data_IF_751031629323
#
_entry.id   IF_751031629323
#
_cell.length_a   1.000
_cell.length_b   1.000
_cell.length_c   1.000
_cell.angle_alpha   90.00
_cell.angle_beta   90.00
_cell.angle_gamma   90.00
#
_symmetry.space_group_name_H-M   'P 1'
#
loop_
_entity.id
_entity.type
_entity.pdbx_description
1 polymer ?
#
# COMPACT_ATOMS: atom_id res chain seq x y z
N UNK A 1 2.75 1.03 27.52
CA UNK A 1 2.13 -0.30 27.22
C UNK A 1 0.95 0.10 26.40
N UNK A 2 1.20 0.42 25.16
CA UNK A 2 -0.30 0.47 24.46
C UNK A 2 -0.40 -0.12 23.30
N UNK A 3 -1.43 -1.00 23.34
CA UNK A 3 -2.08 -1.88 22.66
C UNK A 3 -1.62 -1.86 21.18
N UNK A 4 -0.51 -2.05 20.62
CA UNK A 4 -0.08 -2.74 19.20
C UNK A 4 -0.41 -4.45 19.15
N UNK A 5 -1.49 -4.56 20.38
CA UNK A 5 -2.06 -6.25 20.01
C UNK A 5 -3.21 -5.67 19.41
N UNK A 6 -2.75 -5.81 18.11
CA UNK A 6 -4.59 -6.02 17.43
C UNK A 6 -4.53 -6.84 16.28
N UNK A 7 -3.98 -7.89 16.68
CA UNK A 7 -4.18 -9.46 15.96
C UNK A 7 -5.05 -9.80 17.40
N UNK A 8 -6.46 -10.06 16.99
CA UNK A 8 -7.72 -10.75 17.03
C UNK A 8 -7.04 -12.36 17.92
N UNK A 9 -7.93 -12.77 18.53
CA UNK A 9 -7.12 -14.11 18.74
C UNK A 9 -7.70 -15.31 17.34
N UNK A 10 -8.02 -14.84 16.42
CA UNK A 10 -8.43 -15.90 15.26
C UNK A 10 -8.19 -14.94 13.70
N UNK A 11 -8.09 -15.37 12.78
CA UNK A 11 -8.03 -14.81 11.58
C UNK A 11 -9.43 -13.82 11.30
N UNK A 12 -10.71 -14.52 11.59
CA UNK A 12 -11.54 -13.72 11.29
C UNK A 12 -12.04 -12.34 12.26
N UNK A 13 -10.90 -12.52 13.69
CA UNK A 13 -10.60 -10.92 13.68
C UNK A 13 -10.09 -9.84 13.33
N UNK A 14 -9.18 -10.35 12.48
CA UNK A 14 -8.54 -9.62 11.85
C UNK A 14 -8.73 -8.80 10.89
N UNK A 15 -8.73 -7.13 10.92
CA UNK A 15 -9.24 -6.35 9.97
C UNK A 15 -7.87 -5.57 9.36
N UNK A 16 -8.19 -5.86 7.84
CA UNK A 16 -6.76 -5.25 6.99
C UNK A 16 -7.24 -3.87 7.05
N UNK A 17 -6.27 -2.82 7.09
CA UNK A 17 -5.99 -1.57 6.73
C UNK A 17 -7.04 -0.64 6.26
N UNK A 18 -7.51 0.19 5.95
CA UNK A 18 -8.64 0.72 5.24
C UNK A 18 -7.77 0.94 3.91
N UNK A 19 -6.86 0.73 3.62
CA UNK A 19 -6.62 0.34 1.67
C UNK A 19 -6.92 -0.79 1.21
N UNK A 20 -7.58 -2.30 2.41
CA UNK A 20 -7.45 -3.12 1.92
C UNK A 20 -9.02 -3.64 1.77
N UNK A 21 -9.79 -2.69 2.29
CA UNK A 21 -11.03 -3.20 2.32
C UNK A 21 -12.09 -3.66 1.61
N UNK A 22 -11.82 -2.92 0.41
CA UNK A 22 -12.77 -3.21 -1.12
C UNK A 22 -13.69 -2.99 -1.04
N UNK A 23 -14.08 -1.46 -0.51
CA UNK A 23 -15.70 -0.68 -0.02
C UNK A 23 -15.86 0.12 -0.56
N UNK A 24 -14.93 0.58 -1.79
CA UNK A 24 -14.73 1.88 -2.62
C UNK A 24 -15.10 1.97 -3.91
N UNK A 25 -15.41 2.66 -4.55
CA UNK A 25 -16.06 2.68 -6.15
C UNK A 25 -14.64 1.98 -6.69
N UNK A 26 -14.84 1.15 -8.07
CA UNK A 26 -14.03 0.16 -8.81
C UNK A 26 -13.15 -0.02 -8.00
N UNK A 27 -13.95 -0.91 -6.76
CA UNK A 27 -12.33 -1.78 -5.78
C UNK A 27 -12.09 -3.26 -6.36
N UNK A 28 -12.86 -3.78 -6.93
CA UNK A 28 -13.08 -4.68 -7.89
C UNK A 28 -11.33 -4.69 -8.77
N UNK A 29 -10.91 -3.45 -9.06
CA UNK A 29 -9.63 -3.18 -9.77
C UNK A 29 -9.24 -2.11 -9.15
N UNK A 30 -9.56 -1.31 -8.95
CA UNK A 30 -8.60 -0.18 -8.23
C UNK A 30 -8.95 -0.58 -6.59
N UNK A 31 -7.46 -1.17 -5.82
CA UNK A 31 -7.36 -1.23 -4.47
C UNK A 31 -7.47 -0.74 -3.08
N UNK A 32 -6.77 0.39 -3.65
CA UNK A 32 -7.19 1.48 -2.73
C UNK A 32 -6.05 3.05 -3.73
N UNK A 33 -6.67 4.05 -3.58
CA UNK A 33 -5.88 5.07 -3.87
C UNK A 33 -5.29 6.08 -2.85
N UNK A 34 -3.95 6.60 -2.74
CA UNK A 34 -3.42 7.07 -1.62
C UNK A 34 -2.28 8.23 -2.13
N UNK A 35 -2.61 9.79 -0.99
CA UNK A 35 -1.73 10.61 -1.45
C UNK A 35 -0.46 10.52 -0.28
N UNK A 36 0.09 11.01 -0.56
CA UNK A 36 1.71 11.34 0.33
C UNK A 36 1.88 12.61 0.11
N UNK A 37 2.72 12.91 1.25
CA UNK A 37 3.50 14.39 0.82
C UNK A 37 4.99 14.23 2.01
N UNK A 38 5.66 14.48 0.93
CA UNK A 38 7.43 14.58 1.66
C UNK A 38 7.35 16.20 2.23
N UNK A 39 7.80 16.09 3.40
CA UNK A 39 7.85 17.59 4.27
C UNK A 39 9.45 17.49 4.71
N UNK A 40 10.33 19.25 5.24
CA UNK A 40 11.19 19.38 5.86
C UNK A 40 10.87 20.13 6.69
N UNK A 41 11.77 20.56 7.31
CA UNK A 41 11.76 21.40 8.89
C UNK A 41 12.82 21.99 8.94
N UNK A 42 13.07 23.40 8.93
CA UNK A 42 13.22 24.74 8.86
C UNK A 42 14.13 24.17 10.18
N UNK A 43 15.71 24.50 10.18
CA UNK A 43 16.50 24.67 11.31
C UNK A 43 17.16 23.50 11.40
N UNK A 44 17.44 22.17 10.81
CA UNK A 44 17.74 20.88 11.12
C UNK A 44 18.38 20.28 9.76
N UNK A 45 19.33 19.63 9.60
CA UNK A 45 19.63 19.24 8.53
C UNK A 45 19.06 17.67 7.42
N UNK A 46 19.04 18.17 6.68
CA UNK A 46 18.41 16.99 5.99
C UNK A 46 18.53 15.53 6.01
N UNK A 47 17.58 14.68 5.83
CA UNK A 47 18.26 13.17 6.99
C UNK A 47 19.44 12.98 6.08
N UNK A 48 20.18 13.05 4.76
CA UNK A 48 21.04 12.14 4.49
C UNK A 48 22.59 12.78 5.03
N UNK A 49 22.01 13.89 5.69
CA UNK A 49 23.37 14.57 6.59
C UNK A 49 22.81 14.59 8.09
N UNK A 50 21.71 14.28 8.48
CA UNK A 50 21.51 14.34 9.81
C UNK A 50 21.94 13.23 10.27
N UNK A 51 22.90 14.08 11.80
CA UNK A 51 23.53 12.77 13.05
C UNK A 51 22.45 12.40 13.69
N UNK A 52 22.82 11.46 14.49
CA UNK A 52 21.68 10.24 15.54
C UNK A 52 21.31 11.60 16.68
N UNK A 53 22.10 12.14 17.01
CA UNK A 53 21.53 12.63 18.15
C UNK A 53 20.78 14.34 17.79
N UNK A 54 21.03 14.72 16.36
CA UNK A 54 19.84 15.61 16.08
C UNK A 54 18.50 15.01 15.49
N UNK A 55 18.88 13.51 15.44
CA UNK A 55 17.41 13.20 14.40
C UNK A 55 16.47 12.85 15.84
N UNK A 56 17.22 12.35 16.97
CA UNK A 56 16.31 12.11 18.42
C UNK A 56 16.15 13.04 18.75
N UNK A 57 16.29 14.55 18.95
CA UNK A 57 15.98 15.84 18.65
C UNK A 57 14.78 16.24 18.11
N UNK A 58 14.98 15.75 16.76
CA UNK A 58 13.84 16.16 16.13
C UNK A 58 12.93 15.64 15.81
N UNK A 59 13.01 13.87 16.35
CA UNK A 59 11.82 13.04 16.77
C UNK A 59 11.14 13.48 17.58
N UNK A 60 11.58 13.80 18.45
CA UNK A 60 10.81 14.13 19.97
C UNK A 60 9.99 15.57 19.49
N UNK A 61 10.78 16.94 18.42
CA UNK A 61 10.38 17.95 18.39
C UNK A 61 8.78 17.64 17.37
N UNK A 62 8.73 16.95 16.36
CA UNK A 62 7.90 16.55 15.76
C UNK A 62 6.40 15.60 16.41
N UNK A 63 7.47 14.43 17.48
CA UNK A 63 6.17 13.86 18.14
C UNK A 63 5.42 14.63 19.64
N UNK A 64 6.17 15.79 19.72
CA UNK A 64 5.68 16.96 20.83
C UNK A 64 4.29 17.80 20.35
N UNK A 65 4.25 17.94 19.14
CA UNK A 65 3.16 18.35 18.12
C UNK A 65 2.39 17.65 17.69
N UNK A 66 2.77 16.96 17.29
CA UNK A 66 1.54 15.60 16.61
C UNK A 66 0.72 15.49 17.80
N UNK A 67 1.14 14.95 19.44
CA UNK A 67 0.19 14.99 20.05
C UNK A 67 -0.43 16.37 20.41
N UNK A 68 -0.07 17.32 20.12
CA UNK A 68 -0.89 18.29 20.84
C UNK A 68 -2.51 18.65 20.44
N UNK A 69 -3.85 19.26 21.06
CA UNK A 69 -4.64 19.37 20.31
C UNK A 69 -4.89 20.17 18.76
N UNK A 70 -5.72 19.60 18.18
CA UNK A 70 -6.13 20.07 16.83
C UNK A 70 -5.84 19.55 15.11
N UNK A 71 -4.79 18.08 15.55
CA UNK A 71 -4.54 17.20 14.72
C UNK A 71 -5.97 16.45 14.25
N UNK A 72 -6.15 16.76 12.34
CA UNK A 72 -7.96 16.31 12.25
C UNK A 72 -8.06 14.93 12.31
N UNK A 73 -7.17 14.31 12.43
CA UNK A 73 -7.33 12.73 13.10
C UNK A 73 -6.40 12.48 14.44
N UNK A 74 -6.79 11.38 15.18
CA UNK A 74 -6.20 10.71 16.47
C UNK A 74 -5.13 9.85 16.10
N UNK A 75 -4.04 10.49 16.16
CA UNK A 75 -2.81 9.22 16.01
C UNK A 75 -1.92 9.15 17.00
N UNK A 76 -1.75 7.85 16.74
CA UNK A 76 -0.78 7.09 17.90
C UNK A 76 0.24 6.85 17.35
N UNK A 77 1.42 7.53 18.01
CA UNK A 77 2.90 7.60 17.66
C UNK A 77 3.55 6.62 18.35
N UNK A 78 4.03 5.41 17.51
CA UNK A 78 4.88 3.79 17.61
C UNK A 78 6.39 4.81 17.45
N UNK A 79 7.10 4.61 18.32
CA UNK A 79 8.71 4.38 18.23
C UNK A 79 9.37 3.74 17.92
N UNK A 80 10.42 3.26 16.75
CA UNK A 80 10.12 2.04 16.08
C UNK A 80 11.89 1.61 16.76
N UNK A 81 12.31 2.41 17.22
CA UNK A 81 13.94 1.67 17.98
C UNK A 81 13.36 0.44 18.88
N UNK A 82 12.64 0.90 19.38
CA UNK A 82 12.49 -0.61 20.51
C UNK A 82 11.83 -2.05 19.83
N UNK A 83 11.39 -1.63 18.92
CA UNK A 83 10.33 -2.64 17.69
C UNK A 83 11.24 -3.65 16.45
N UNK A 84 10.59 -4.56 17.01
CA UNK A 84 11.22 -5.48 16.71
C UNK A 84 11.25 -5.92 15.15
N UNK A 85 12.13 -6.71 14.08
CA UNK A 85 12.15 -6.94 12.65
C UNK A 85 10.86 -7.23 12.09
N UNK A 86 10.04 -8.50 12.76
CA UNK A 86 9.13 -8.66 12.63
C UNK A 86 8.08 -7.64 12.59
N UNK A 87 7.62 -6.88 13.41
CA UNK A 87 6.59 -6.08 13.93
C UNK A 87 6.72 -4.76 12.52
N UNK A 88 8.20 -4.45 12.81
CA UNK A 88 8.68 -3.42 11.37
C UNK A 88 8.40 -3.94 9.90
N UNK A 89 8.53 -5.57 9.92
CA UNK A 89 8.18 -5.96 8.81
C UNK A 89 6.50 -6.09 8.58
N UNK A 90 5.56 -6.21 9.60
CA UNK A 90 4.09 -5.98 9.75
C UNK A 90 3.90 -4.70 8.95
N UNK A 91 4.14 -3.81 9.77
CA UNK A 91 4.07 -2.36 9.50
C UNK A 91 4.26 -2.05 7.46
N UNK A 92 5.12 -2.68 7.48
CA UNK A 92 5.63 -2.40 5.92
C UNK A 92 4.79 -3.53 4.71
N UNK A 93 4.22 -4.60 5.41
CA UNK A 93 3.38 -5.20 4.60
C UNK A 93 1.56 -4.39 4.64
N UNK A 94 1.43 -3.75 5.61
CA UNK A 94 0.32 -3.09 6.14
C UNK A 94 0.65 -1.54 4.83
N UNK A 95 1.70 -1.09 4.56
CA UNK A 95 2.08 0.07 3.62
C UNK A 95 1.91 1.21 4.95
N UNK A 96 2.03 0.82 6.07
CA UNK A 96 1.91 1.92 6.97
C UNK A 96 3.75 2.44 7.57
N UNK A 97 4.41 2.10 6.86
CA UNK A 97 6.24 2.37 6.73
C UNK A 97 6.93 2.01 5.41
N UNK A 98 7.27 2.31 5.38
CA UNK A 98 8.70 1.99 3.78
C UNK A 98 9.61 0.97 4.14
N UNK A 99 10.17 0.73 3.60
CA UNK A 99 11.66 -0.37 3.80
C UNK A 99 12.42 -0.07 4.45
N UNK A 100 12.49 1.39 3.42
CA UNK A 100 13.67 2.23 4.09
C UNK A 100 13.79 2.92 5.48
N UNK A 101 12.65 3.13 5.80
CA UNK A 101 12.08 3.45 7.49
C UNK A 101 12.54 2.16 7.96
N UNK A 102 11.73 0.89 7.86
CA UNK A 102 11.67 -0.50 8.71
C UNK A 102 13.62 -1.17 8.65
N UNK A 103 13.92 -0.46 8.09
CA UNK A 103 15.93 -0.40 7.85
C UNK A 103 16.60 0.72 8.47
N UNK A 104 16.33 1.85 8.66
CA UNK A 104 16.79 3.09 9.37
C UNK A 104 17.16 2.32 10.68
N UNK A 105 18.33 2.77 10.59
CA UNK A 105 19.07 3.05 11.96
C UNK A 105 18.99 3.55 13.23
N UNK A 106 18.78 5.14 11.96
CA UNK A 106 18.60 6.25 12.99
C UNK A 106 17.30 6.47 13.94
N UNK A 107 16.92 7.44 14.95
CA UNK A 107 15.63 7.36 15.75
C UNK A 107 14.35 7.64 14.74
N UNK A 108 13.62 6.55 14.54
CA UNK A 108 12.55 6.32 13.60
C UNK A 108 10.95 6.33 14.25
N UNK A 109 9.95 6.78 13.47
CA UNK A 109 8.90 6.85 14.21
C UNK A 109 8.06 6.84 13.23
N UNK A 110 6.87 6.35 13.67
CA UNK A 110 5.15 6.54 12.68
C UNK A 110 4.06 6.93 13.32
N UNK A 111 3.45 8.07 13.36
CA UNK A 111 2.14 8.10 13.78
C UNK A 111 0.75 7.26 12.75
N UNK A 112 -0.04 6.61 13.75
CA UNK A 112 -1.18 6.12 12.77
C UNK A 112 -2.23 6.51 13.59
N UNK A 113 -3.01 6.41 12.93
CA UNK A 113 -5.12 6.50 13.09
C UNK A 113 -5.68 5.14 13.62
N UNK A 114 -6.73 4.95 14.13
CA UNK A 114 -7.10 3.91 14.29
C UNK A 114 -7.64 2.92 13.35
N UNK A 115 -7.72 3.55 12.37
CA UNK A 115 -8.03 2.73 11.02
C UNK A 115 -7.02 2.09 9.88
N UNK A 116 -5.72 2.94 10.17
CA UNK A 116 -4.41 2.50 9.49
C UNK A 116 -5.02 3.50 7.78
N UNK A 117 -5.60 4.46 8.09
CA UNK A 117 -6.11 5.47 6.91
C UNK A 117 -5.18 6.70 6.62
N UNK A 118 -4.26 6.97 7.72
CA UNK A 118 -3.73 7.98 7.99
C UNK A 118 -2.03 7.27 8.31
N UNK A 119 -0.96 7.52 8.09
CA UNK A 119 0.43 7.30 9.05
C UNK A 119 1.55 8.29 8.29
N UNK A 120 2.15 9.22 9.06
CA UNK A 120 3.26 9.65 8.85
C UNK A 120 4.34 9.19 9.74
N UNK A 121 5.14 8.61 8.57
CA UNK A 121 6.59 8.44 8.75
C UNK A 121 7.92 9.54 8.96
N UNK A 122 8.19 9.79 10.37
CA UNK A 122 9.12 10.43 10.91
C UNK A 122 10.65 10.05 10.42
N UNK A 123 11.45 10.86 10.11
CA UNK A 123 13.14 10.74 10.06
C UNK A 123 13.05 9.58 9.28
N UNK A 124 12.44 9.29 7.82
CA UNK A 124 12.82 8.59 6.72
C UNK A 124 13.74 9.10 5.67
N UNK A 125 13.50 9.18 4.40
CA UNK A 125 14.15 10.17 3.71
C UNK A 125 14.23 11.37 3.86
N UNK A 126 12.94 12.10 4.25
CA UNK A 126 12.91 13.28 4.70
C UNK A 126 12.35 13.08 5.76
N UNK A 127 12.05 14.44 6.57
CA UNK A 127 11.75 14.76 7.99
C UNK A 127 10.19 14.33 8.55
N UNK A 128 9.53 14.46 7.54
CA UNK A 128 8.23 13.61 7.55
C UNK A 128 7.71 13.04 6.42
N UNK A 129 7.07 11.59 6.39
CA UNK A 129 6.34 11.42 4.92
C UNK A 129 4.66 11.27 5.52
N UNK A 130 4.18 12.10 5.24
CA UNK A 130 2.52 11.99 5.69
C UNK A 130 1.79 11.34 4.52
N UNK A 131 1.18 10.30 4.52
CA UNK A 131 0.06 10.01 3.76
C UNK A 131 -1.02 9.59 4.20
N UNK A 132 -2.39 8.83 3.16
CA UNK A 132 -3.61 9.40 3.47
C UNK A 132 -3.91 7.75 2.78
N UNK A 133 -4.86 7.28 2.91
CA UNK A 133 -5.13 5.87 1.84
C UNK A 133 -6.90 5.94 1.99
N UNK A 134 -7.72 5.68 0.94
CA UNK A 134 -9.19 5.56 0.59
C UNK A 134 -8.98 4.09 -0.25
N UNK A 135 -9.94 3.35 0.48
CA UNK A 135 -9.85 1.68 -0.43
C UNK A 135 -10.87 2.30 -1.93
N UNK A 136 -10.43 1.72 -2.28
CA UNK A 136 -11.13 1.98 -4.27
C UNK A 136 -10.46 3.38 -4.75
N UNK A 137 -11.45 3.60 -5.60
CA UNK A 137 -10.90 4.83 -6.58
C UNK A 137 -11.64 5.95 -6.20
N UNK A 138 -10.73 6.81 -4.93
CA UNK A 138 -10.93 7.78 -4.59
C UNK A 138 -10.01 9.30 -3.90
N UNK A 139 -10.04 9.62 -5.30
CA UNK A 139 -8.95 10.51 -5.69
C UNK A 139 -9.13 12.33 -4.63
N UNK A 140 -10.64 12.28 -4.89
CA UNK A 140 -10.74 13.47 -4.22
C UNK A 140 -11.06 13.30 -2.73
N UNK A 141 -11.32 11.89 -2.45
CA UNK A 141 -11.16 11.80 -0.40
C UNK A 141 -9.95 12.34 0.40
N UNK A 142 -8.93 11.44 -0.73
CA UNK A 142 -7.39 11.64 -0.36
C UNK A 142 -6.63 12.70 -0.35
N UNK A 143 -7.34 13.28 -1.60
CA UNK A 143 -6.66 14.80 -1.40
C UNK A 143 -7.12 15.35 -0.05
N UNK A 144 -8.61 15.82 0.33
CA UNK A 144 -9.00 16.73 0.61
C UNK A 144 -8.55 16.40 2.27
N UNK A 145 -8.31 14.90 2.50
CA UNK A 145 -7.83 14.83 4.30
C UNK A 145 -6.49 14.94 4.01
N UNK A 146 -5.31 14.70 2.97
CA UNK A 146 -3.89 14.82 2.85
C UNK A 146 -3.97 16.46 3.02
N UNK A 147 -4.65 17.53 2.20
CA UNK A 147 -4.54 18.80 2.31
C UNK A 147 -4.86 19.19 3.98
N UNK A 148 -5.81 18.72 4.44
CA UNK A 148 -6.53 18.77 5.58
C UNK A 148 -5.10 18.41 7.18
N UNK A 149 -4.43 17.59 6.58
CA UNK A 149 -3.58 16.88 7.34
C UNK A 149 -2.13 17.75 7.01
N UNK A 150 -1.75 18.67 6.15
CA UNK A 150 -0.39 19.24 5.82
C UNK A 150 -1.19 20.64 6.48
N UNK A 151 -2.24 21.03 6.56
CA UNK A 151 -2.67 22.63 6.85
C UNK A 151 -2.14 22.33 8.05
N UNK A 152 -2.63 21.23 8.63
CA UNK A 152 -2.53 21.41 10.55
C UNK A 152 -1.27 21.34 10.90
N UNK A 153 -0.21 20.08 9.65
CA UNK A 153 1.56 20.07 10.06
C UNK A 153 2.27 21.74 9.83
N UNK A 154 1.61 22.44 9.02
CA UNK A 154 2.06 23.67 8.52
C UNK A 154 1.84 24.87 9.60
N UNK A 155 0.57 24.82 10.08
CA UNK A 155 0.45 25.52 11.38
C UNK A 155 1.24 24.85 12.63
N UNK A 156 1.89 23.93 13.05
CA UNK A 156 3.02 23.72 14.23
C UNK A 156 4.47 23.79 13.62
N UNK A 157 4.79 23.11 12.41
CA UNK A 157 6.06 22.95 11.93
C UNK A 157 6.52 23.70 11.27
N UNK A 158 8.07 24.46 11.39
CA UNK A 158 8.16 25.48 10.52
C UNK A 158 8.63 24.49 8.69
N UNK A 159 8.15 24.49 8.35
CA UNK A 159 8.35 23.58 6.77
C UNK A 159 9.44 24.25 6.18
N UNK A 160 10.35 23.79 5.24
CA UNK A 160 11.13 24.28 4.73
C UNK A 160 10.84 24.08 3.20
N UNK A 161 10.96 25.63 2.94
CA UNK A 161 10.07 25.33 1.92
C UNK A 161 11.20 27.22 1.08
N UNK A 162 10.64 27.42 0.05
CA UNK A 162 11.54 28.43 -0.93
C UNK A 162 10.35 28.76 -2.34
N UNK A 163 10.35 29.88 -2.16
CA UNK A 163 9.58 30.68 -3.41
C UNK A 163 9.30 30.26 -4.82
N UNK A 164 11.18 29.23 -5.10
CA UNK A 164 11.45 29.22 -5.95
C UNK A 164 11.30 27.86 -6.58
N UNK A 165 11.30 26.80 -5.54
CA UNK A 165 11.47 25.51 -5.57
C UNK A 165 10.03 24.99 -4.31
N UNK A 166 9.72 25.99 -4.07
CA UNK A 166 8.68 24.75 -3.31
C UNK A 166 9.06 24.55 -2.23
N UNK A 167 8.38 22.96 -1.37
CA UNK A 167 9.02 22.70 -0.47
C UNK A 167 10.03 22.06 -0.69
N UNK A 168 11.07 21.89 0.30
CA UNK A 168 12.15 21.25 0.12
C UNK A 168 12.50 20.19 0.60
N UNK A 169 12.96 19.18 -0.33
CA UNK A 169 13.45 17.71 -0.31
C UNK A 169 14.71 17.40 -0.07
N UNK A 170 15.07 15.89 0.55
CA UNK A 170 16.27 15.41 0.11
C UNK A 170 16.60 14.65 -0.99
N UNK A 171 15.26 13.94 -1.70
CA UNK A 171 15.33 13.95 -3.03
C UNK A 171 14.88 15.12 -4.08
N UNK A 172 15.37 15.23 -5.07
CA UNK A 172 15.07 16.47 -6.06
C UNK A 172 13.87 16.14 -6.66
N UNK A 173 13.25 14.56 -6.46
CA UNK A 173 11.93 14.04 -7.27
C UNK A 173 11.20 13.96 -6.59
N UNK A 174 10.93 14.69 -5.33
CA UNK A 174 9.82 15.15 -3.92
C UNK A 174 9.66 17.02 -3.88
N UNK A 175 10.53 17.17 -4.29
CA UNK A 175 11.41 18.79 -4.57
C UNK A 175 9.91 19.34 -5.18
N UNK A 176 9.09 20.86 -4.92
CA UNK A 176 8.09 20.98 -5.26
C UNK A 176 6.92 21.25 -4.38
N UNK A 177 5.47 20.30 -4.88
CA UNK A 177 4.42 20.34 -4.23
C UNK A 177 4.59 18.94 -3.40
N UNK A 178 5.89 18.34 -3.57
CA UNK A 178 6.02 16.56 -2.29
C UNK A 178 4.72 16.00 -2.36
N UNK A 179 3.74 16.32 -3.49
CA UNK A 179 2.94 15.52 -4.00
C UNK A 179 2.79 13.87 -4.61
N UNK A 180 3.23 12.76 -3.87
CA UNK A 180 2.81 11.59 -4.89
C UNK A 180 1.42 10.83 -4.51
N UNK A 181 0.23 11.04 -5.42
CA UNK A 181 -0.99 11.03 -5.63
C UNK A 181 -0.75 8.87 -6.33
N UNK A 182 -1.14 8.46 -5.96
CA UNK A 182 -0.92 6.67 -6.69
C UNK A 182 -2.45 5.87 -6.35
N UNK A 183 -2.47 5.11 -7.33
CA UNK A 183 -3.59 4.33 -7.24
C UNK A 183 -2.76 2.84 -7.53
N UNK A 184 -3.07 2.13 -6.36
CA UNK A 184 -3.18 0.67 -6.70
C UNK A 184 -4.37 -0.11 -7.59
N UNK A 185 -3.75 -1.08 -9.04
CA UNK A 185 -4.79 -1.52 -9.83
C UNK A 185 -4.54 -3.48 -9.40
N UNK A 186 -5.50 -4.25 -9.61
CA UNK A 186 -5.75 -5.52 -10.25
C UNK A 186 -6.27 -5.23 -10.80
N UNK A 187 -4.83 -6.06 -12.36
CA UNK A 187 -4.62 -6.00 -13.43
C UNK A 187 -4.38 -7.29 -14.05
N UNK A 188 -5.19 -8.43 -13.79
CA UNK A 188 -5.22 -9.91 -14.22
C UNK A 188 -5.77 -9.89 -15.67
N UNK A 189 -6.46 -9.21 -16.01
CA UNK A 189 -7.50 -9.41 -17.09
C UNK A 189 -5.92 -9.16 -18.22
N UNK A 190 -5.56 -7.43 -18.46
CA UNK A 190 -4.19 -6.88 -18.82
C UNK A 190 -3.08 -8.17 -19.12
N UNK A 191 -2.65 -8.56 -18.20
CA UNK A 191 -1.86 -9.65 -17.62
C UNK A 191 -2.06 -10.68 -18.32
N UNK A 192 -3.16 -11.25 -18.31
CA UNK A 192 -3.86 -12.59 -18.75
C UNK A 192 -3.49 -12.47 -20.96
N UNK A 193 -4.11 -11.16 -21.07
CA UNK A 193 -4.28 -11.14 -22.27
C UNK A 193 -2.65 -10.36 -23.05
N UNK A 194 -1.27 -10.41 -22.21
CA UNK A 194 -0.56 -9.44 -22.53
C UNK A 194 -0.24 -8.49 -22.81
N UNK A 195 -1.51 -7.47 -22.30
CA UNK A 195 -1.53 -6.11 -22.36
C UNK A 195 -0.94 -5.25 -22.06
N UNK A 196 -0.85 -5.74 -20.46
CA UNK A 196 -0.09 -4.90 -19.22
C UNK A 196 1.20 -4.13 -19.95
N UNK A 197 2.00 -4.32 -20.73
CA UNK A 197 3.59 -3.89 -20.94
C UNK A 197 2.61 -2.51 -21.86
N UNK A 198 1.69 -2.55 -22.59
CA UNK A 198 1.25 -1.66 -23.50
C UNK A 198 1.17 -0.63 -22.25
N UNK A 199 0.03 -1.06 -21.44
CA UNK A 199 -0.44 -0.03 -20.36
C UNK A 199 0.67 0.83 -19.61
N UNK A 200 1.62 0.17 -19.42
CA UNK A 200 2.88 0.57 -18.75
C UNK A 200 3.65 1.80 -19.78
N UNK A 201 4.01 1.64 -20.75
CA UNK A 201 4.92 2.38 -21.99
C UNK A 201 3.96 3.16 -21.82
N UNK A 202 2.45 3.30 -21.39
CA UNK A 202 1.53 4.65 -22.18
C UNK A 202 1.69 5.65 -20.87
N UNK A 203 1.90 4.89 -19.61
CA UNK A 203 2.42 5.35 -18.46
C UNK A 203 3.33 6.44 -18.30
N UNK A 204 4.11 5.61 -19.06
CA UNK A 204 5.53 5.99 -19.07
C UNK A 204 6.33 7.80 -19.61
N UNK A 205 5.38 7.14 -20.83
CA UNK A 205 5.22 8.83 -21.70
C UNK A 205 4.51 9.84 -21.67
N UNK A 206 3.58 9.79 -20.66
CA UNK A 206 3.27 10.74 -19.75
C UNK A 206 3.74 11.05 -18.15
N UNK A 207 4.83 10.68 -17.96
CA UNK A 207 5.66 11.07 -16.83
C UNK A 207 5.12 10.22 -15.53
N UNK A 208 3.79 9.10 -15.73
CA UNK A 208 3.41 8.13 -14.54
C UNK A 208 4.54 7.51 -14.44
N UNK A 209 4.90 6.47 -13.50
CA UNK A 209 5.48 5.09 -12.83
C UNK A 209 4.35 4.28 -13.06
N UNK A 210 4.94 2.83 -13.16
CA UNK A 210 3.78 1.54 -12.62
C UNK A 210 5.03 0.96 -11.52
N UNK A 211 4.91 0.50 -11.21
CA UNK A 211 5.26 -0.41 -10.17
C UNK A 211 4.43 -1.07 -9.76
N UNK A 212 5.48 -2.89 -9.03
CA UNK A 212 4.57 -3.28 -8.90
C UNK A 212 3.93 -3.17 -7.04
N UNK A 213 3.85 -4.36 -6.68
CA UNK A 213 2.96 -4.16 -5.31
C UNK A 213 3.74 -3.50 -3.92
N UNK A 214 5.71 -3.57 -4.49
CA UNK A 214 6.22 -2.98 -2.67
C UNK A 214 6.81 -1.96 -3.61
N UNK A 215 6.91 -1.37 -4.71
CA UNK A 215 7.36 -0.26 -5.09
C UNK A 215 8.60 -0.56 -5.81
N UNK A 216 9.52 0.26 -6.35
CA UNK A 216 10.13 0.20 -6.73
C UNK A 216 11.10 -0.84 -6.91
N UNK A 217 11.43 -1.18 -8.75
CA UNK A 217 11.94 -2.41 -8.62
C UNK A 217 11.48 -3.63 -8.51
N UNK A 218 10.33 -3.52 -7.61
CA UNK A 218 9.22 -4.46 -7.35
C UNK A 218 8.81 -5.49 -8.53
N UNK A 219 8.98 -6.95 -8.55
CA UNK A 219 8.20 -7.71 -9.81
C UNK A 219 6.50 -7.19 -9.76
N UNK A 220 5.77 -7.23 -10.47
CA UNK A 220 4.42 -7.29 -10.24
C UNK A 220 4.04 -8.71 -10.05
N UNK A 221 3.51 -9.09 -8.34
CA UNK A 221 3.28 -10.15 -7.58
C UNK A 221 1.80 -10.27 -8.07
N UNK A 222 0.80 -11.31 -7.95
CA UNK A 222 -0.36 -11.42 -7.73
C UNK A 222 -1.50 -10.26 -8.81
N UNK A 223 -0.16 -9.76 -9.90
CA UNK A 223 -1.12 -8.93 -10.61
C UNK A 223 -1.17 -7.26 -10.78
N UNK A 224 -1.11 -6.93 -9.51
CA UNK A 224 -1.02 -5.91 -8.76
C UNK A 224 0.32 -4.57 -9.21
N UNK A 225 -0.71 -3.65 -9.62
CA UNK A 225 0.44 -2.46 -10.07
C UNK A 225 0.12 -1.11 -9.29
N UNK A 226 0.67 -0.70 -9.17
CA UNK A 226 0.90 1.01 -8.69
C UNK A 226 1.09 2.27 -9.69
N UNK A 227 0.41 2.79 -9.98
CA UNK A 227 0.39 3.63 -10.93
C UNK A 227 0.54 5.03 -10.27
N UNK A 228 1.84 6.09 -10.31
CA UNK A 228 1.74 6.99 -9.59
C UNK A 228 2.41 8.15 -10.44
N UNK A 229 2.13 9.82 -9.82
CA UNK A 229 3.10 10.62 -10.39
C UNK A 229 4.70 10.42 -10.25
N UNK A 230 5.46 11.37 -11.16
CA UNK A 230 6.87 11.15 -11.07
C UNK A 230 7.12 12.36 -10.69
N UNK A 231 6.65 13.91 -11.36
CA UNK A 231 7.31 14.88 -11.08
C UNK A 231 6.61 15.64 -10.48
N UNK A 232 6.92 16.49 -9.40
CA UNK A 232 6.37 17.36 -8.51
C UNK A 232 7.14 18.87 -8.80
N UNK A 233 8.02 19.05 -9.21
CA UNK A 233 8.87 20.20 -9.57
C UNK A 233 8.18 21.41 -10.62
N UNK A 234 7.65 21.89 -10.34
CA UNK A 234 6.95 22.78 -11.41
C UNK A 234 5.43 22.30 -11.85
N UNK A 235 5.29 21.81 -10.69
CA UNK A 235 3.57 20.98 -11.52
C UNK A 235 2.90 21.46 -10.45
N UNK A 236 1.59 21.82 -10.28
CA UNK A 236 0.82 22.10 -9.00
C UNK A 236 -0.31 20.95 -8.78
N UNK A 237 -0.96 20.78 -7.90
CA UNK A 237 -1.61 19.68 -7.27
C UNK A 237 -2.65 19.29 -8.22
N UNK A 238 -3.17 19.93 -8.56
CA UNK A 238 -4.57 20.33 -9.25
C UNK A 238 -4.07 19.39 -10.58
N UNK A 239 -3.05 19.51 -11.40
CA UNK A 239 -2.52 19.06 -12.68
C UNK A 239 -1.70 17.73 -12.46
N UNK A 240 -0.95 17.21 -11.06
CA UNK A 240 -0.63 15.90 -10.69
C UNK A 240 -1.61 15.39 -10.72
N UNK A 241 -3.19 15.51 -10.03
CA UNK A 241 -4.32 14.75 -9.80
C UNK A 241 -4.79 14.34 -10.84
N UNK A 242 -4.96 15.18 -12.00
CA UNK A 242 -5.98 15.20 -13.28
C UNK A 242 -5.07 14.20 -14.07
N UNK A 243 -3.71 14.52 -14.29
CA UNK A 243 -2.83 13.83 -15.11
C UNK A 243 -2.63 12.20 -14.52
N UNK A 244 -2.51 11.95 -13.44
CA UNK A 244 -2.85 10.89 -12.43
C UNK A 244 -4.23 10.18 -12.80
N UNK A 245 -5.28 11.18 -12.28
CA UNK A 245 -6.53 9.98 -12.98
C UNK A 245 -7.25 9.93 -14.16
N UNK A 246 -6.61 10.98 -15.06
CA UNK A 246 -6.82 10.88 -16.70
C UNK A 246 -6.08 9.03 -17.23
N UNK A 247 -5.00 8.56 -16.50
CA UNK A 247 -4.40 7.78 -16.71
C UNK A 247 -5.17 6.53 -16.25
N UNK A 248 -5.27 6.62 -14.97
CA UNK A 248 -5.99 5.14 -14.10
C UNK A 248 -7.33 5.08 -14.76
N UNK A 249 -8.27 6.19 -14.96
CA UNK A 249 -9.29 6.09 -15.55
C UNK A 249 -9.61 4.91 -17.24
N UNK A 250 -8.66 5.77 -17.89
CA UNK A 250 -8.15 5.10 -18.85
C UNK A 250 -7.77 3.40 -18.83
N UNK A 251 -6.36 3.13 -17.74
CA UNK A 251 -6.17 1.40 -17.66
C UNK A 251 -7.13 1.01 -16.86
N UNK A 252 -8.80 1.31 -15.80
CA UNK A 252 -9.68 0.86 -15.34
C UNK A 252 -10.37 0.33 -16.11
N UNK A 253 -10.79 1.61 -17.32
CA UNK A 253 -11.73 1.07 -18.52
C UNK A 253 -10.84 -0.44 -19.15
N UNK A 254 -9.79 -0.09 -19.71
CA UNK A 254 -9.19 -1.26 -20.10
C UNK A 254 -8.73 -2.40 -19.82
N UNK A 255 -9.03 -2.42 -18.52
CA UNK A 255 -9.21 -3.83 -17.80
C UNK A 255 -10.54 -4.52 -17.63
N UNK A 256 -11.74 -3.40 -17.34
CA UNK A 256 -12.80 -3.73 -17.71
C UNK A 256 -13.31 -4.14 -18.89
N UNK A 257 -12.92 -3.73 -20.22
CA UNK A 257 -13.20 -4.26 -21.39
C UNK A 257 -12.55 -5.69 -21.82
N UNK A 258 -11.49 -5.87 -21.17
CA UNK A 258 -10.45 -6.93 -21.54
C UNK A 258 -11.16 -8.00 -20.77
N UNK A 259 -11.56 -8.07 -19.34
CA UNK A 259 -12.11 -8.83 -18.73
C UNK A 259 -13.49 -9.06 -19.56
N UNK A 260 -14.42 -8.13 -20.06
CA UNK A 260 -15.50 -8.71 -21.12
C UNK A 260 -15.23 -9.49 -21.66
N UNK A 261 -14.32 -9.64 -22.23
CA UNK A 261 -13.48 -9.99 -23.52
C UNK A 261 -13.44 -11.46 -23.46
N UNK A 262 -12.73 -11.63 -21.77
CA UNK A 262 -12.13 -13.20 -21.36
C UNK A 262 -13.52 -13.93 -21.26
N UNK A 263 -14.48 -13.27 -20.51
CA UNK A 263 -15.41 -13.93 -20.36
C UNK A 263 -16.62 -14.40 -21.44
N UNK A 264 -15.99 -14.18 -22.58
CA UNK A 264 -17.00 -14.67 -24.02
C UNK A 264 -16.11 -15.60 -24.58
N UNK A 265 -17.19 -16.31 -25.23
CA UNK A 265 -16.59 -17.29 -26.29
C UNK A 265 -15.90 -18.17 -25.59
N UNK A 266 -14.71 -18.61 -26.62
CA UNK A 266 -13.40 -19.61 -26.27
C UNK A 266 -12.71 -19.44 -25.57
N UNK A 267 -12.52 -17.99 -25.38
CA UNK A 267 -11.54 -17.47 -23.98
C UNK A 267 -11.99 -17.54 -22.91
N UNK A 268 -13.43 -17.41 -22.52
CA UNK A 268 -14.19 -17.87 -21.37
C UNK A 268 -13.82 -19.33 -20.44
N UNK A 269 -13.98 -20.84 -21.65
CA UNK A 269 -12.82 -22.09 -21.23
C UNK A 269 -11.84 -21.63 -20.47
N UNK A 270 -10.72 -20.83 -20.98
CA UNK A 270 -9.24 -21.16 -20.78
C UNK A 270 -9.19 -20.04 -19.28
N UNK A 271 -9.87 -19.15 -19.44
CA UNK A 271 -10.20 -18.50 -17.97
C UNK A 271 -10.82 -18.79 -16.84
N UNK A 272 -11.50 -19.47 -16.74
CA UNK A 272 -12.59 -20.84 -15.92
C UNK A 272 -11.60 -21.51 -15.44
N UNK A 273 -10.71 -22.35 -16.62
CA UNK A 273 -9.82 -23.18 -15.95
C UNK A 273 -8.67 -22.51 -15.22
N UNK A 274 -8.33 -21.48 -15.54
CA UNK A 274 -7.25 -20.36 -14.59
C UNK A 274 -7.62 -20.10 -13.35
N UNK A 275 -8.98 -19.66 -13.24
CA UNK A 275 -9.38 -19.75 -12.09
C UNK A 275 -9.77 -20.79 -11.06
N UNK A 276 -10.63 -22.16 -11.60
CA UNK A 276 -10.33 -23.29 -11.35
C UNK A 276 -9.31 -23.50 -10.34
N UNK A 277 -8.35 -23.97 -11.36
CA UNK A 277 -6.60 -24.47 -10.95
C UNK A 277 -6.45 -23.15 -9.80
N UNK A 278 -5.84 -22.78 -9.91
CA UNK A 278 -6.19 -21.72 -8.55
C UNK A 278 -6.60 -21.86 -7.38
N UNK A 279 -8.01 -22.09 -7.72
CA UNK A 279 -9.10 -22.69 -6.79
C UNK A 279 -8.19 -23.75 -6.14
N UNK A 280 -8.32 -24.69 -6.68
CA UNK A 280 -7.84 -26.34 -6.51
C UNK A 280 -5.93 -26.11 -6.30
N UNK A 281 -5.46 -25.22 -6.74
CA UNK A 281 -4.24 -25.31 -5.71
C UNK A 281 -4.56 -24.30 -4.35
N UNK A 282 -5.26 -23.93 -4.02
CA UNK A 282 -5.05 -22.73 -2.57
C UNK A 282 -5.86 -24.18 -1.74
N UNK A 283 -7.07 -25.04 -2.22
CA UNK A 283 -7.61 -25.42 -1.80
C UNK A 283 -6.91 -27.26 -1.26
N UNK A 284 -5.61 -27.56 -1.86
CA UNK A 284 -5.17 -28.88 -1.59
C UNK A 284 -3.73 -28.54 -1.93
N UNK A 285 -3.04 -27.47 -2.01
CA UNK A 285 -1.86 -27.24 -2.09
C UNK A 285 -0.93 -27.49 -0.62
N UNK A 286 0.16 -28.49 -0.21
CA UNK A 286 1.03 -28.56 1.13
C UNK A 286 1.42 -27.45 0.95
N UNK A 287 2.48 -27.17 0.40
CA UNK A 287 3.62 -25.87 0.42
C UNK A 287 2.75 -24.98 -0.82
N UNK A 288 2.98 -23.38 -0.16
CA UNK A 288 2.76 -22.29 -0.95
C UNK A 288 3.41 -21.22 -1.01
N UNK A 289 4.58 -20.99 -1.63
CA UNK A 289 5.54 -19.67 -1.77
C UNK A 289 4.42 -18.68 -1.88
N UNK A 290 4.99 -17.56 -1.27
CA UNK A 290 4.27 -16.26 -1.11
C UNK A 290 3.98 -15.49 -2.67
N UNK A 291 4.44 -16.18 -4.10
CA UNK A 291 4.49 -15.71 -4.72
C UNK A 291 3.59 -16.67 -6.00
N UNK A 292 3.08 -17.82 -5.03
CA UNK A 292 2.19 -18.66 -6.24
C UNK A 292 1.23 -18.31 -4.95
N UNK A 293 1.16 -18.00 -3.79
CA UNK A 293 -0.10 -17.75 -3.21
C UNK A 293 -0.82 -16.79 -3.93
N UNK A 294 -0.19 -15.22 -3.69
CA UNK A 294 -0.31 -14.18 -4.46
C UNK A 294 -1.18 -14.75 -5.84
N UNK A 295 -0.33 -15.54 -6.47
CA UNK A 295 -0.73 -15.72 -7.91
C UNK A 295 -1.92 -16.35 -7.98
N UNK A 296 -2.34 -17.18 -7.12
CA UNK A 296 -3.25 -17.85 -6.69
C UNK A 296 -4.55 -17.45 -6.11
N UNK A 297 -4.13 -16.54 -5.23
CA UNK A 297 -5.04 -14.90 -4.83
C UNK A 297 -5.72 -14.27 -6.06
N UNK A 298 -4.55 -13.55 -6.85
CA UNK A 298 -5.17 -12.76 -7.87
C UNK A 298 -6.07 -13.28 -8.78
N UNK A 299 -6.00 -14.40 -9.26
CA UNK A 299 -7.27 -15.42 -9.64
C UNK A 299 -8.05 -15.49 -9.33
N UNK A 300 -8.25 -16.50 -8.14
CA UNK A 300 -9.27 -16.35 -7.32
C UNK A 300 -9.92 -14.75 -7.30
N UNK A 301 -9.39 -13.63 -6.80
CA UNK A 301 -10.37 -12.04 -6.38
C UNK A 301 -11.20 -12.19 -7.89
N UNK A 302 -10.05 -12.45 -8.96
CA UNK A 302 -10.78 -12.39 -10.51
C UNK A 302 -11.68 -12.53 -10.46
N UNK A 303 -11.69 -14.18 -10.04
CA UNK A 303 -13.35 -15.09 -10.12
C UNK A 303 -14.33 -14.90 -9.30
N UNK A 304 -14.17 -13.99 -8.49
CA UNK A 304 -15.34 -13.50 -7.29
C UNK A 304 -15.61 -12.70 -8.19
N UNK A 305 -14.78 -11.52 -8.16
CA UNK A 305 -15.40 -10.55 -8.60
C UNK A 305 -16.35 -9.98 -10.21
N UNK A 306 -15.82 -11.29 -10.76
CA UNK A 306 -16.80 -11.46 -12.08
C UNK A 306 -17.74 -12.47 -11.98
N UNK A 307 -18.07 -13.44 -11.30
CA UNK A 307 -18.79 -14.04 -10.84
C UNK A 307 -18.46 -15.78 -11.89
N UNK A 308 -17.39 -15.82 -11.91
CA UNK A 308 -16.79 -17.11 -12.23
C UNK A 308 -16.84 -18.12 -10.71
N UNK A 309 -16.95 -17.73 -10.14
CA UNK A 309 -16.95 -18.45 -8.44
C UNK A 309 -17.73 -18.07 -7.56
N UNK A 310 -18.34 -18.65 -6.98
CA UNK A 310 -19.42 -18.56 -6.09
C UNK A 310 -18.84 -19.30 -4.45
N UNK A 311 -19.63 -18.38 -3.80
CA UNK A 311 -19.32 -18.86 -1.74
C UNK A 311 -18.05 -18.40 -1.49
N UNK A 312 -17.47 -17.19 -1.81
CA UNK A 312 -16.55 -16.05 -1.59
C UNK A 312 -16.29 -14.76 -1.06
N UNK A 313 -16.25 -14.60 0.53
CA UNK A 313 -16.42 -13.52 0.52
C UNK A 313 -15.14 -12.10 -0.53
N UNK A 314 -15.26 -11.71 -0.96
CA UNK A 314 -14.49 -10.64 -1.61
C UNK A 314 -13.39 -9.71 -0.69
N UNK A 315 -13.92 -9.71 0.60
CA UNK A 315 -13.49 -9.31 1.96
C UNK A 315 -12.14 -10.36 2.59
N UNK A 316 -12.80 -11.70 2.79
CA UNK A 316 -11.71 -12.68 2.47
C UNK A 316 -10.40 -13.08 2.04
N UNK A 317 -11.01 -12.77 0.82
CA UNK A 317 -9.98 -12.67 -0.63
C UNK A 317 -8.81 -12.03 -0.16
N UNK A 318 -9.41 -10.55 -0.06
CA UNK A 318 -8.57 -9.19 0.61
C UNK A 318 -7.54 -9.41 1.95
N UNK A 319 -8.07 -10.12 2.77
CA UNK A 319 -7.40 -10.30 4.03
C UNK A 319 -6.59 -11.43 3.35
N UNK A 320 -6.77 -12.73 2.92
CA UNK A 320 -6.17 -13.49 2.73
C UNK A 320 -4.90 -13.05 1.85
N UNK A 321 -4.54 -12.29 1.26
CA UNK A 321 -3.69 -11.42 0.38
C UNK A 321 -2.67 -10.49 1.93
N UNK A 322 -3.36 -10.49 2.50
CA UNK A 322 -2.44 -9.80 3.69
C UNK A 322 -1.87 -11.10 4.66
N UNK A 323 -2.75 -11.68 5.03
CA UNK A 323 -2.09 -12.67 5.90
C UNK A 323 -1.46 -13.92 5.59
N UNK A 324 -1.69 -13.91 4.14
CA UNK A 324 -0.39 -14.63 3.81
C UNK A 324 1.12 -14.21 3.58
N UNK A 325 1.22 -12.63 3.70
CA UNK A 325 2.21 -12.36 4.00
C UNK A 325 3.41 -12.80 4.80
N UNK A 326 5.00 -12.74 4.77
CA UNK A 326 5.89 -13.62 5.30
C UNK A 326 5.82 -13.14 7.23
N UNK A 327 5.62 -11.61 7.48
CA UNK A 327 5.31 -11.46 8.60
C UNK A 327 4.19 -11.53 9.41
N UNK A 328 2.81 -11.41 8.75
CA UNK A 328 1.34 -11.45 8.79
C UNK A 328 1.70 -12.81 9.36
N UNK A 329 2.09 -13.64 8.74
CA UNK A 329 2.00 -15.42 8.79
C UNK A 329 2.57 -16.00 10.06
N UNK A 330 3.85 -14.98 10.29
CA UNK A 330 4.57 -15.71 11.50
C UNK A 330 4.08 -14.72 12.77
N UNK A 331 2.94 -13.30 12.66
CA UNK A 331 3.15 -13.15 14.02
C UNK A 331 1.55 -14.19 14.10
N UNK A 332 0.26 -14.53 12.85
CA UNK A 332 -0.35 -15.09 13.14
C UNK A 332 -0.41 -16.77 13.93
N UNK A 333 0.82 -17.29 13.40
CA UNK A 333 1.26 -18.45 14.02
C UNK A 333 1.94 -18.45 15.86
N UNK A 334 2.52 -16.82 15.71
CA UNK A 334 3.16 -16.94 16.79
C UNK A 334 4.38 -17.53 16.87
N UNK A 335 4.40 -17.89 15.95
CA UNK A 335 6.15 -18.51 15.82
C UNK A 335 7.11 -18.26 14.64
N UNK A 336 8.53 -17.86 15.13
CA UNK A 336 9.39 -17.64 14.16
C UNK A 336 9.55 -18.81 13.38
N UNK A 337 9.59 -18.63 12.22
CA UNK A 337 9.68 -19.71 11.05
C UNK A 337 10.71 -20.17 10.15
N UNK A 338 10.72 -21.19 9.86
CA UNK A 338 11.93 -20.76 8.82
C UNK A 338 11.09 -20.90 6.99
N UNK A 339 12.05 -20.27 6.06
CA UNK A 339 10.92 -20.10 4.63
C UNK A 339 9.97 -20.99 4.31
N UNK A 340 10.63 -22.51 4.58
CA UNK A 340 10.05 -23.46 3.92
C UNK A 340 8.70 -24.03 5.16
N UNK A 341 9.18 -23.88 6.29
CA UNK A 341 7.51 -23.64 7.39
C UNK A 341 6.79 -22.91 6.68
N UNK A 342 7.28 -21.54 6.81
CA UNK A 342 6.65 -20.66 6.36
C UNK A 342 5.81 -21.33 5.11
N UNK A 343 5.82 -21.57 4.03
CA UNK A 343 5.89 -22.36 2.94
C UNK A 343 4.36 -22.90 3.48
N UNK A 344 4.80 -24.07 4.20
CA UNK A 344 3.61 -24.98 4.79
C UNK A 344 2.81 -24.30 5.46
N UNK A 345 3.18 -23.48 6.75
CA UNK A 345 1.88 -22.80 7.04
C UNK A 345 0.85 -22.18 6.40
N UNK A 346 1.39 -20.97 5.71
CA UNK A 346 0.67 -20.40 4.37
C UNK A 346 -0.19 -20.93 3.73
N UNK A 347 -0.15 -22.57 3.14
CA UNK A 347 -0.93 -23.58 2.72
C UNK A 347 -2.30 -23.53 3.46
N UNK A 348 -1.50 -24.20 5.05
CA UNK A 348 -2.67 -24.17 5.83
C UNK A 348 -3.97 -23.19 6.17
N UNK A 349 -3.05 -21.79 6.58
CA UNK A 349 -3.75 -20.94 6.52
C UNK A 349 -4.87 -20.11 5.71
N UNK A 350 -4.65 -20.16 3.96
CA UNK A 350 -5.27 -20.09 3.85
C UNK A 350 -6.49 -20.93 2.91
N UNK A 351 -6.12 -22.25 3.45
CA UNK A 351 -6.95 -23.39 3.33
C UNK A 351 -8.49 -22.64 4.52
N UNK A 352 -8.03 -22.70 5.86
CA UNK A 352 -8.53 -21.97 6.57
C UNK A 352 -9.77 -20.78 6.73
N UNK A 353 -9.03 -19.84 6.08
CA UNK A 353 -9.23 -18.57 5.73
C UNK A 353 -10.30 -18.71 4.47
N UNK A 354 -10.24 -19.75 3.79
CA UNK A 354 -11.43 -19.72 2.46
C UNK A 354 -12.45 -20.45 2.89
N UNK A 355 -12.40 -21.52 3.85
CA UNK A 355 -13.26 -22.15 4.21
C UNK A 355 -12.82 -23.49 3.51
N UNK A 356 -12.31 -23.99 3.05
CA UNK A 356 -11.46 -25.02 2.39
C UNK A 356 -11.18 -26.10 3.41
N UNK A 357 -11.59 -26.11 4.22
CA UNK A 357 -11.38 -27.73 4.87
C UNK A 357 -12.09 -28.92 4.27
N UNK A 358 -10.68 -30.17 4.63
CA UNK A 358 -10.74 -30.92 3.40
C UNK A 358 -11.69 -32.03 4.04
#
# INVERSE_FOLDING_TARGET
MSDASRAGDGPADFRPGAWLQGTGPDSDIAICTRARLARNLQGFAFSPTLEDEESERLYRYIVDRLEQPGMPEKLNVVDLDPVDDLERSMLVERHLISRELASCERHTGVAVDYDESVAIMINEEDHLRAQVFSSGLQPDDVWQRIERLDDALMQRLPMAWSEEFGFLTSCPTNTGTGLRLSVMLHLPGLVWSEDVDRATNVCQKIHLAVRGLYGEGSRALGDFYQVSNQITLGRDEARIREDVMLAVGRIVKWEQDVREALLRGSARVKTLDRVHRALGTLERAQILTSEEALGCLSALRFGVHTGLVDGFDPQNVNRALLLSQPAHLQRYTRETLAPEERDQRRAQLLRELLGCTP
#
